data_IF_229652629534
#
_entry.id   IF_229652629534
#
_cell.length_a   1.000
_cell.length_b   1.000
_cell.length_c   1.000
_cell.angle_alpha   90.00
_cell.angle_beta   90.00
_cell.angle_gamma   90.00
#
_symmetry.space_group_name_H-M   'P 1'
#
loop_
_entity.id
_entity.type
_entity.pdbx_description
1 polymer ?
#
# COMPACT_ATOMS: atom_id res chain seq x y z
N UNK A 1 -31.03 -0.69 8.62
CA UNK A 1 -30.63 -1.58 8.54
C UNK A 1 -29.40 -1.22 7.50
N UNK A 2 -28.37 -1.68 7.35
CA UNK A 2 -27.71 -1.16 5.67
C UNK A 2 -27.17 -2.87 5.63
N UNK A 3 -27.64 -2.55 4.24
CA UNK A 3 -26.69 -3.95 3.90
C UNK A 3 -25.54 -4.31 3.18
N UNK A 4 -24.93 -5.18 3.42
CA UNK A 4 -23.25 -5.21 2.68
C UNK A 4 -23.52 -4.31 0.83
N UNK A 5 -22.87 -3.66 0.56
CA UNK A 5 -22.87 -3.10 -0.72
C UNK A 5 -22.38 -4.04 -1.34
N UNK A 6 -22.73 -4.42 -2.51
CA UNK A 6 -22.09 -5.55 -3.31
C UNK A 6 -20.79 -4.94 -3.24
N UNK A 7 -20.04 -5.79 -3.59
CA UNK A 7 -18.67 -5.73 -3.84
C UNK A 7 -18.11 -4.64 -5.53
N UNK A 8 -17.58 -3.85 -5.53
CA UNK A 8 -17.74 -3.51 -7.29
C UNK A 8 -16.88 -4.41 -8.01
N UNK A 9 -17.09 -4.44 -9.06
CA UNK A 9 -16.74 -5.53 -9.86
C UNK A 9 -15.04 -4.81 -10.24
N UNK A 10 -14.78 -3.87 -10.48
CA UNK A 10 -13.15 -2.93 -10.54
C UNK A 10 -12.72 -3.90 -9.25
N UNK A 11 -13.58 -4.31 -8.32
CA UNK A 11 -12.46 -5.03 -7.21
C UNK A 11 -11.56 -4.12 -6.26
N UNK A 12 -12.02 -3.11 -5.97
CA UNK A 12 -11.67 -2.52 -4.82
C UNK A 12 -12.11 -2.80 -3.81
N UNK A 13 -10.80 -3.46 -3.31
CA UNK A 13 -10.35 -4.12 -1.73
C UNK A 13 -10.62 -3.24 -0.47
N UNK A 14 -10.90 -4.06 0.36
CA UNK A 14 -10.52 -3.13 1.70
C UNK A 14 -9.35 -2.46 1.58
N UNK A 15 -9.22 -1.65 2.49
CA UNK A 15 -7.78 -1.41 3.31
C UNK A 15 -6.92 -2.10 3.43
N UNK A 16 -5.91 -2.08 2.96
CA UNK A 16 -4.53 -3.18 2.86
C UNK A 16 -3.99 -2.92 3.80
N UNK A 17 -3.12 -3.77 4.71
CA UNK A 17 -2.42 -3.68 5.92
C UNK A 17 -1.16 -2.43 5.86
N UNK A 18 -1.06 -2.22 4.52
CA UNK A 18 -0.28 -1.15 4.57
C UNK A 18 -0.41 -0.11 4.84
N UNK A 19 -1.71 0.16 4.74
CA UNK A 19 -2.31 1.66 5.67
C UNK A 19 -2.32 1.19 6.74
N UNK A 20 -2.26 0.13 7.37
CA UNK A 20 -2.42 0.35 9.31
C UNK A 20 -0.99 0.43 9.31
N UNK A 21 -0.19 -0.13 8.70
CA UNK A 21 1.27 -0.12 8.93
C UNK A 21 1.60 1.28 8.89
N UNK A 22 1.34 1.85 7.61
CA UNK A 22 1.87 3.35 7.37
C UNK A 22 1.41 4.09 9.16
N UNK A 23 0.24 4.36 8.99
CA UNK A 23 -0.74 4.80 10.33
C UNK A 23 -0.01 4.40 11.59
N UNK A 24 0.76 3.30 12.09
CA UNK A 24 1.12 3.06 13.02
C UNK A 24 2.97 3.70 12.66
N UNK A 25 3.49 3.95 12.12
CA UNK A 25 4.54 4.44 11.98
C UNK A 25 4.48 5.82 11.87
N UNK A 26 3.22 6.32 11.35
CA UNK A 26 3.29 8.01 11.51
C UNK A 26 3.76 8.13 9.98
N UNK A 27 3.68 7.34 8.94
CA UNK A 27 4.17 7.61 7.98
C UNK A 27 3.10 8.29 6.53
N UNK A 28 3.26 9.17 5.91
CA UNK A 28 2.59 9.62 4.82
C UNK A 28 2.76 9.38 3.67
N UNK A 29 1.98 9.12 3.01
CA UNK A 29 2.13 9.09 1.16
C UNK A 29 3.29 9.69 0.40
N UNK A 30 3.88 11.01 1.16
CA UNK A 30 4.49 11.66 0.28
C UNK A 30 6.23 11.26 1.17
N UNK A 31 6.15 10.87 2.77
CA UNK A 31 6.87 9.98 3.05
C UNK A 31 7.81 9.06 1.88
N UNK A 32 6.84 7.71 1.71
CA UNK A 32 7.25 7.06 0.85
C UNK A 32 7.86 8.06 -0.53
N UNK A 33 7.33 8.65 -0.88
CA UNK A 33 7.26 9.18 -2.10
C UNK A 33 8.82 9.73 -2.33
N UNK A 34 9.20 10.26 -0.80
CA UNK A 34 10.45 10.78 -0.98
C UNK A 34 11.49 9.92 -0.88
N UNK A 35 11.02 9.00 -0.63
CA UNK A 35 12.30 7.67 -0.19
C UNK A 35 11.90 6.84 -1.06
N UNK A 36 11.45 6.91 -2.25
CA UNK A 36 11.55 5.87 -3.46
C UNK A 36 12.77 6.56 -4.33
N UNK A 37 13.24 5.29 -4.91
CA UNK A 37 14.54 5.70 -5.96
C UNK A 37 13.77 5.42 -7.30
N UNK A 38 12.51 4.65 -7.10
CA UNK A 38 11.89 4.15 -8.48
C UNK A 38 10.50 4.93 -9.15
N UNK A 39 10.64 6.21 -8.70
CA UNK A 39 9.55 6.71 -8.99
C UNK A 39 8.51 6.53 -8.55
N UNK A 40 8.22 6.45 -7.51
CA UNK A 40 6.54 6.17 -6.78
C UNK A 40 6.05 7.12 -6.72
N UNK A 41 4.86 7.64 -6.81
CA UNK A 41 3.90 8.47 -6.94
C UNK A 41 2.94 8.68 -5.93
N UNK A 42 2.52 10.02 -5.53
CA UNK A 42 1.35 9.65 -4.32
C UNK A 42 0.13 9.11 -4.78
N UNK A 43 -0.28 9.19 -5.83
CA UNK A 43 -1.12 8.24 -6.62
C UNK A 43 -1.16 6.80 -6.53
N UNK A 44 -0.44 6.13 -6.82
CA UNK A 44 0.39 4.75 -6.69
C UNK A 44 0.06 4.89 -5.04
N UNK A 45 0.32 5.42 -4.44
CA UNK A 45 0.81 5.03 -2.61
C UNK A 45 -0.55 5.19 -1.91
N UNK A 46 -1.85 5.99 -2.56
CA UNK A 46 -2.93 5.88 -2.40
C UNK A 46 -3.71 5.09 -2.35
N UNK A 47 -3.77 4.34 -3.74
CA UNK A 47 -4.02 3.24 -4.34
C UNK A 47 -3.84 2.00 -3.50
N UNK A 48 -2.54 2.56 -3.32
CA UNK A 48 -1.75 0.79 -2.61
C UNK A 48 -2.76 0.88 -1.27
N UNK A 49 -2.98 2.21 -0.59
CA UNK A 49 -3.28 2.26 0.71
C UNK A 49 -5.27 1.88 0.77
N UNK A 50 -5.66 1.95 -0.22
CA UNK A 50 -6.79 1.87 -0.27
C UNK A 50 -7.29 0.75 -1.05
N UNK A 51 -6.67 -0.32 -1.04
CA UNK A 51 -7.04 -1.42 -1.41
C UNK A 51 -7.41 -1.91 -2.52
N UNK A 52 -6.79 -1.12 -4.10
CA UNK A 52 -6.87 -0.96 -5.18
C UNK A 52 -5.66 -1.59 -5.43
N UNK A 53 -6.08 -2.68 -6.38
CA UNK A 53 -5.37 -3.90 -7.00
C UNK A 53 -4.33 -3.03 -8.10
N UNK A 54 -2.90 -2.93 -7.56
CA UNK A 54 -1.68 -2.51 -8.14
C UNK A 54 -0.74 -3.82 -8.84
N UNK A 55 -0.37 -3.66 -9.99
CA UNK A 55 0.76 -4.19 -10.64
C UNK A 55 2.15 -4.96 -10.00
N UNK A 56 2.37 -5.72 -9.91
CA UNK A 56 3.61 -6.00 -8.99
C UNK A 56 5.05 -4.98 -8.81
N UNK A 57 4.83 -4.85 -9.95
CA UNK A 57 6.41 -3.94 -10.13
C UNK A 57 5.83 -2.25 -9.55
N UNK A 58 4.52 -2.10 -9.15
CA UNK A 58 4.12 -1.34 -8.51
C UNK A 58 4.04 -1.32 -7.16
N UNK A 59 3.66 -2.95 -6.71
CA UNK A 59 3.41 -3.41 -5.30
C UNK A 59 4.95 -3.27 -4.91
N UNK A 60 5.89 -3.58 -5.60
CA UNK A 60 7.45 -3.75 -5.33
C UNK A 60 7.89 -2.28 -4.88
N UNK A 61 7.76 -1.39 -5.81
CA UNK A 61 7.93 0.10 -5.36
C UNK A 61 7.70 0.37 -4.26
N UNK A 62 6.19 0.22 -3.42
CA UNK A 62 5.84 0.86 -2.65
C UNK A 62 6.70 -0.16 -1.42
N UNK A 63 6.85 -1.51 -1.51
CA UNK A 63 7.45 -2.17 -0.69
C UNK A 63 8.79 -1.39 -0.27
N UNK A 64 9.86 -1.10 -1.05
CA UNK A 64 11.15 -0.99 -1.39
C UNK A 64 11.08 0.27 -0.62
N UNK A 65 10.19 1.45 -1.25
CA UNK A 65 10.01 2.79 -0.37
C UNK A 65 9.66 2.22 1.68
N UNK A 66 8.73 1.57 1.68
CA UNK A 66 8.35 1.62 2.97
C UNK A 66 9.42 1.02 3.65
N UNK A 67 10.49 0.08 3.22
CA UNK A 67 11.64 -0.66 3.98
C UNK A 67 12.37 0.52 4.11
N UNK A 68 12.46 1.56 2.60
CA UNK A 68 13.52 2.68 2.81
C UNK A 68 12.93 3.71 4.48
N UNK A 69 11.81 3.95 4.32
CA UNK A 69 11.37 4.58 5.86
C UNK A 69 11.97 4.46 6.75
N UNK A 70 11.82 2.78 7.05
CA UNK A 70 11.65 2.03 8.45
C UNK A 70 13.00 1.31 8.41
N UNK A 71 14.15 2.39 9.41
CA UNK A 71 15.01 1.44 9.62
C UNK A 71 15.46 -0.03 10.00
N UNK A 72 14.60 -0.54 10.78
CA UNK A 72 14.39 -1.84 10.80
C UNK A 72 13.75 -2.90 10.10
N UNK A 73 12.55 -2.32 9.17
CA UNK A 73 11.75 -2.63 8.34
C UNK A 73 12.47 -3.87 7.31
N UNK A 74 11.36 -4.96 7.59
CA UNK A 74 11.92 -5.97 6.23
C UNK A 74 11.00 -6.89 5.95
N UNK A 75 9.87 -5.57 5.71
CA UNK A 75 8.34 -5.90 5.13
C UNK A 75 8.43 -6.70 3.76
N UNK A 76 7.72 -7.83 3.57
CA UNK A 76 7.85 -8.63 2.20
C UNK A 76 6.44 -8.34 1.79
N UNK A 77 5.53 -8.55 0.46
CA UNK A 77 4.52 -8.18 -0.18
C UNK A 77 3.74 -8.74 0.62
N UNK A 78 3.52 -9.76 1.23
CA UNK A 78 2.09 -10.13 1.66
C UNK A 78 1.76 -9.17 2.97
N UNK A 79 2.96 -8.85 3.56
CA UNK A 79 2.75 -7.88 4.74
C UNK A 79 1.76 -6.82 4.49
N UNK A 80 1.58 -6.30 3.22
CA UNK A 80 1.94 -4.86 2.52
C UNK A 80 0.14 -4.89 2.10
N UNK A 81 -0.68 -6.51 1.60
CA UNK A 81 -1.07 -6.69 0.57
C UNK A 81 -1.61 -8.21 0.87
N UNK A 82 -2.87 -7.61 1.14
CA UNK A 82 -3.78 -9.29 1.23
C UNK A 82 -4.20 -9.98 -0.06
N UNK A 83 -3.92 -9.45 -1.20
CA UNK A 83 -3.74 -10.18 -2.34
C UNK A 83 -2.52 -10.65 -3.11
N UNK A 84 -1.50 -10.15 -2.03
CA UNK A 84 -0.45 -10.74 -2.62
C UNK A 84 0.20 -12.09 -2.50
N UNK A 85 0.25 -12.95 -3.15
CA UNK A 85 0.66 -14.36 -2.89
C UNK A 85 1.94 -14.63 -3.24
#
# INVERSE_FOLDING_TARGET
>A
MSFPRPLPENMEMDLQPLDEIMTRLNLKNSDLVEKSTEQLTHKIVAKARKGRRLTLNSQYKVLNALNACHSSGKFILTDLFNYAN
#
